data_IF_016117909377
#
_entry.id   IF_016117909377
#
_cell.length_a   1.000
_cell.length_b   1.000
_cell.length_c   1.000
_cell.angle_alpha   90.00
_cell.angle_beta   90.00
_cell.angle_gamma   90.00
#
_symmetry.space_group_name_H-M   'P 1'
#
loop_
_entity.id
_entity.type
_entity.pdbx_description
1 polymer ?
#
# COMPACT_ATOMS: atom_id res chain seq x y z
N UNK A 1 12.44 8.07 14.49
CA UNK A 1 12.55 7.98 16.31
C UNK A 1 13.76 8.29 16.51
N UNK A 2 14.56 9.18 16.24
CA UNK A 2 16.15 10.03 16.67
C UNK A 2 15.64 11.12 17.03
N UNK A 3 14.64 11.59 16.34
CA UNK A 3 14.31 13.38 17.07
C UNK A 3 13.40 12.81 18.65
N UNK A 4 13.45 12.25 18.84
CA UNK A 4 11.77 11.63 20.13
C UNK A 4 13.28 11.52 21.06
N UNK A 5 13.91 10.43 20.88
CA UNK A 5 15.49 10.22 21.78
C UNK A 5 15.91 11.66 22.25
N UNK A 6 16.28 12.79 21.32
CA UNK A 6 16.87 13.37 21.51
C UNK A 6 16.32 14.30 22.66
N UNK A 7 14.83 14.40 22.37
CA UNK A 7 14.06 15.55 23.25
C UNK A 7 13.93 14.62 24.63
N UNK A 8 13.83 13.39 25.06
CA UNK A 8 14.11 12.55 26.05
C UNK A 8 15.48 12.80 26.84
N UNK A 9 16.47 13.01 26.16
CA UNK A 9 17.80 13.25 26.43
C UNK A 9 18.27 14.98 26.80
N UNK A 10 17.64 15.42 26.28
CA UNK A 10 17.69 17.19 27.06
C UNK A 10 16.46 17.45 27.95
N UNK A 11 15.17 16.78 27.91
CA UNK A 11 14.58 17.20 28.82
C UNK A 11 13.78 15.94 29.44
N UNK A 12 14.35 15.18 30.69
CA UNK A 12 14.19 14.48 31.48
C UNK A 12 12.97 14.34 32.37
N UNK A 13 12.30 15.24 31.87
CA UNK A 13 10.24 15.16 32.21
C UNK A 13 9.49 14.78 30.62
N UNK A 14 10.23 15.22 29.87
CA UNK A 14 9.28 14.56 28.66
C UNK A 14 9.77 13.29 28.20
N UNK A 15 8.65 12.00 28.05
CA UNK A 15 8.63 11.04 27.56
C UNK A 15 8.01 11.01 26.10
N UNK A 16 8.62 10.73 24.91
CA UNK A 16 8.50 10.75 23.77
C UNK A 16 8.23 8.99 23.58
N UNK A 17 6.34 8.66 22.29
CA UNK A 17 6.42 7.85 22.67
C UNK A 17 6.00 8.17 20.82
N UNK A 18 6.65 7.08 20.17
CA UNK A 18 6.42 7.16 18.68
C UNK A 18 4.75 7.22 18.77
N UNK A 19 4.36 7.63 17.38
CA UNK A 19 3.47 7.57 16.96
C UNK A 19 2.93 6.13 16.20
N UNK A 20 1.95 5.42 16.74
CA UNK A 20 1.45 4.36 16.81
C UNK A 20 1.49 4.18 14.95
N UNK A 21 0.77 5.03 14.27
CA UNK A 21 0.14 5.10 12.68
C UNK A 21 1.81 5.01 12.16
N UNK A 22 2.99 5.44 12.43
CA UNK A 22 3.89 5.61 12.07
C UNK A 22 5.00 4.41 12.36
N UNK A 23 5.09 3.98 13.21
CA UNK A 23 5.15 2.93 13.79
C UNK A 23 5.04 1.55 12.65
N UNK A 24 3.43 1.51 12.45
CA UNK A 24 2.63 0.43 10.94
C UNK A 24 3.22 0.62 9.78
N UNK A 25 3.76 2.17 9.61
CA UNK A 25 3.63 2.15 8.78
C UNK A 25 5.23 1.62 8.04
N UNK A 26 6.38 2.08 9.35
CA UNK A 26 7.65 1.56 9.00
C UNK A 26 7.97 -0.32 9.32
N UNK A 27 6.97 -0.47 10.31
CA UNK A 27 6.62 -2.14 9.95
C UNK A 27 6.36 -2.84 8.79
N UNK A 28 5.48 -2.11 8.06
CA UNK A 28 5.04 -2.25 6.57
C UNK A 28 6.40 -1.89 5.88
N UNK A 29 7.11 -0.82 5.68
CA UNK A 29 8.35 -1.12 5.15
C UNK A 29 9.32 -2.17 5.33
N UNK A 30 9.50 -2.88 6.49
CA UNK A 30 10.65 -3.69 6.93
C UNK A 30 9.85 -5.12 6.33
N UNK A 31 8.75 -5.25 6.35
CA UNK A 31 7.78 -6.20 5.79
C UNK A 31 8.36 -6.15 3.85
N UNK A 32 8.10 -5.22 3.49
CA UNK A 32 8.24 -4.41 1.98
C UNK A 32 9.36 -4.79 1.36
N UNK A 33 10.76 -4.88 2.30
CA UNK A 33 11.84 -5.60 2.03
C UNK A 33 12.09 -6.76 1.78
N UNK A 34 11.94 -7.77 2.68
CA UNK A 34 11.50 -9.18 2.32
C UNK A 34 11.59 -9.69 0.61
N UNK A 35 12.31 -10.32 0.14
CA UNK A 35 12.18 -10.57 -1.31
C UNK A 35 10.66 -11.03 -1.89
N UNK A 36 10.14 -11.45 -1.40
CA UNK A 36 8.82 -12.50 -1.46
C UNK A 36 7.63 -10.94 -1.80
N UNK A 37 7.88 -10.31 -0.84
CA UNK A 37 7.01 -9.05 -0.31
C UNK A 37 7.22 -7.79 -1.79
N UNK A 38 8.53 -7.68 -2.18
CA UNK A 38 9.01 -6.96 -2.84
C UNK A 38 8.42 -7.32 -4.12
N UNK A 39 8.38 -8.80 -4.18
CA UNK A 39 8.10 -9.27 -5.48
C UNK A 39 6.28 -9.15 -5.93
N UNK A 40 5.93 -9.43 -4.69
CA UNK A 40 4.37 -9.45 -4.52
C UNK A 40 3.53 -7.77 -5.33
N UNK A 41 5.15 -6.65 -4.03
CA UNK A 41 4.23 -5.41 -4.04
C UNK A 41 4.62 -4.50 -6.25
N UNK A 42 5.53 -5.17 -6.79
CA UNK A 42 5.94 -4.66 -7.57
C UNK A 42 5.15 -5.56 -8.71
N UNK A 43 4.99 -6.91 -8.83
CA UNK A 43 3.70 -7.33 -9.55
C UNK A 43 2.58 -6.72 -9.66
N UNK A 44 1.95 -6.29 -7.92
CA UNK A 44 0.52 -5.97 -8.04
C UNK A 44 0.55 -4.68 -8.71
N UNK A 45 1.55 -3.97 -8.50
CA UNK A 45 1.70 -2.33 -8.75
C UNK A 45 1.92 -2.28 -10.41
N UNK A 46 2.31 -3.31 -11.47
CA UNK A 46 2.52 -3.16 -12.66
C UNK A 46 0.74 -3.80 -13.14
N UNK A 47 0.23 -4.82 -12.58
CA UNK A 47 -0.85 -4.60 -12.52
C UNK A 47 -2.05 -3.57 -12.62
N UNK A 48 -2.10 -2.75 -11.57
CA UNK A 48 -2.54 -1.43 -11.39
C UNK A 48 -1.99 -0.79 -12.33
N UNK A 49 -0.75 -0.11 -12.41
CA UNK A 49 -0.52 0.99 -13.75
C UNK A 49 -1.10 0.18 -15.38
N UNK A 50 -1.21 -1.27 -15.18
CA UNK A 50 -1.51 -1.58 -16.86
C UNK A 50 -3.02 -0.70 -16.44
N UNK A 51 -3.91 -1.51 -15.81
CA UNK A 51 -5.40 -0.97 -15.62
C UNK A 51 -5.75 0.41 -16.04
N UNK A 52 -5.21 1.44 -14.57
CA UNK A 52 -5.51 2.71 -14.84
C UNK A 52 -4.52 2.96 -16.47
N UNK A 53 -3.31 2.80 -16.68
CA UNK A 53 -3.21 3.63 -17.67
C UNK A 53 -3.85 3.43 -19.07
N UNK A 54 -4.75 2.53 -19.10
CA UNK A 54 -5.82 2.31 -20.09
C UNK A 54 -7.20 2.53 -19.94
N UNK A 55 -7.28 3.68 -20.58
CA UNK A 55 -8.97 4.37 -20.45
C UNK A 55 -10.08 3.22 -20.14
N UNK A 56 -10.11 2.46 -21.49
CA UNK A 56 -10.91 1.22 -21.87
C UNK A 56 -10.78 0.16 -20.67
N UNK A 57 -9.28 -0.17 -20.12
CA UNK A 57 -9.55 -1.30 -19.30
C UNK A 57 -10.31 -0.71 -17.67
N UNK A 58 -10.01 0.71 -17.34
CA UNK A 58 -10.25 1.17 -16.29
C UNK A 58 -11.86 1.00 -16.02
N UNK A 59 -12.40 1.79 -17.39
CA UNK A 59 -13.92 1.69 -17.38
C UNK A 59 -14.28 0.17 -17.27
N UNK A 60 -13.85 -0.80 -18.14
CA UNK A 60 -14.29 -2.13 -17.54
C UNK A 60 -14.11 -2.82 -16.12
N UNK A 61 -12.80 -2.45 -15.65
CA UNK A 61 -12.70 -2.74 -14.11
C UNK A 61 -13.64 -1.70 -13.11
N UNK A 62 -13.92 -0.64 -13.94
CA UNK A 62 -14.98 0.06 -12.94
C UNK A 62 -16.47 0.16 -13.28
N UNK A 63 -16.73 -0.87 -14.22
CA UNK A 63 -18.22 -1.38 -14.49
C UNK A 63 -18.65 -2.93 -14.00
N UNK A 64 -17.72 -3.36 -13.43
CA UNK A 64 -17.70 -4.88 -12.83
C UNK A 64 -17.21 -5.05 -10.88
N UNK A 65 -18.20 -5.65 -10.72
CA UNK A 65 -18.08 -5.74 -9.14
C UNK A 65 -18.09 -4.52 -8.21
N UNK A 66 -17.30 -4.83 -7.38
CA UNK A 66 -17.14 -3.84 -6.23
C UNK A 66 -16.65 -2.42 -6.72
N UNK A 67 -17.43 -1.70 -5.70
CA UNK A 67 -17.50 -0.29 -6.49
C UNK A 67 -16.25 0.13 -5.50
N UNK A 68 -15.51 0.07 -4.74
CA UNK A 68 -14.03 0.15 -4.37
C UNK A 68 -12.94 0.48 -5.88
N UNK A 69 -12.59 1.62 -6.14
CA UNK A 69 -11.80 1.14 -7.00
C UNK A 69 -10.05 1.20 -6.44
N UNK A 70 -9.72 0.60 -7.51
CA UNK A 70 -8.19 0.27 -7.38
C UNK A 70 -7.38 1.58 -7.17
N UNK A 71 -6.46 1.18 -5.95
CA UNK A 71 -5.71 2.17 -6.21
C UNK A 71 -4.01 2.10 -6.12
N UNK A 72 -3.32 2.73 -7.03
CA UNK A 72 -2.05 3.21 -7.41
C UNK A 72 -1.03 3.71 -5.93
N UNK A 73 -0.23 2.58 -5.52
CA UNK A 73 0.23 3.28 -4.15
C UNK A 73 0.64 4.67 -4.27
N UNK A 74 0.84 5.16 -3.24
CA UNK A 74 1.98 6.68 -3.11
C UNK A 74 3.29 6.52 -3.21
N UNK A 75 4.17 7.13 -3.01
CA UNK A 75 5.33 6.57 -3.00
C UNK A 75 6.02 6.95 -1.67
N UNK A 76 5.72 7.87 -1.06
CA UNK A 76 5.63 8.18 0.55
C UNK A 76 4.87 7.07 1.48
N UNK A 77 4.10 6.38 1.43
CA UNK A 77 3.50 5.73 2.48
C UNK A 77 3.48 4.19 2.16
N UNK A 78 4.20 3.61 2.92
CA UNK A 78 4.24 2.21 2.88
C UNK A 78 2.49 1.50 2.68
N UNK A 79 1.42 1.79 3.86
CA UNK A 79 0.25 1.25 3.96
C UNK A 79 -0.35 1.29 2.42
N UNK A 80 -0.03 2.17 1.37
CA UNK A 80 -0.78 2.26 0.82
C UNK A 80 -0.54 1.18 -0.32
N UNK A 81 0.87 0.33 -0.05
CA UNK A 81 1.11 -0.66 -1.44
C UNK A 81 0.33 -1.82 -1.07
N UNK A 82 0.55 -2.21 0.27
CA UNK A 82 -0.93 -3.01 1.17
C UNK A 82 -2.29 -3.30 0.69
N UNK A 83 -2.51 -1.46 0.93
CA UNK A 83 -3.94 -1.29 0.96
C UNK A 83 -4.35 -1.37 -0.73
N UNK A 84 -3.50 -1.62 -1.58
CA UNK A 84 -3.46 -1.60 -3.22
C UNK A 84 -3.66 -3.37 -3.50
N UNK A 85 -2.73 -3.70 -2.33
CA UNK A 85 -2.91 -5.21 -3.13
C UNK A 85 -4.17 -5.99 -2.05
N UNK A 86 -4.66 -5.83 -1.18
CA UNK A 86 -5.98 -5.85 -1.04
C UNK A 86 -7.32 -5.75 -1.56
N UNK A 87 -6.68 -4.49 -2.62
CA UNK A 87 -8.00 -4.36 -3.29
C UNK A 87 -7.87 -4.99 -4.70
N UNK A 88 -6.99 -5.61 -5.37
CA UNK A 88 -6.45 -6.60 -5.85
C UNK A 88 -6.83 -7.35 -5.97
N UNK A 89 -6.62 -8.50 -4.24
CA UNK A 89 -7.24 -9.62 -3.38
C UNK A 89 -8.70 -9.85 -3.86
N UNK A 90 -9.41 -8.32 -3.45
CA UNK A 90 -11.12 -8.02 -2.86
C UNK A 90 -11.89 -8.36 -4.62
N UNK A 91 -10.91 -7.51 -5.80
CA UNK A 91 -11.50 -7.73 -6.87
C UNK A 91 -11.09 -9.02 -8.18
N UNK A 92 -10.14 -9.78 -7.29
CA UNK A 92 -9.73 -10.83 -8.13
C UNK A 92 -10.95 -11.88 -8.77
N UNK A 93 -11.67 -11.99 -8.78
CA UNK A 93 -12.94 -13.02 -9.43
C UNK A 93 -13.41 -12.12 -10.61
N UNK A 94 -13.82 -10.68 -10.36
CA UNK A 94 -14.08 -9.94 -11.44
C UNK A 94 -13.25 -10.03 -12.62
N UNK A 95 -11.66 -9.70 -11.84
CA UNK A 95 -10.81 -9.68 -13.04
C UNK A 95 -10.46 -10.59 -13.88
N UNK A 96 -10.48 -11.68 -13.04
CA UNK A 96 -10.16 -13.07 -13.83
C UNK A 96 -11.19 -13.22 -14.80
N UNK A 97 -12.91 -12.79 -14.41
CA UNK A 97 -13.91 -12.98 -15.42
C UNK A 97 -13.81 -12.07 -16.50
N UNK A 98 -13.37 -11.19 -16.18
CA UNK A 98 -13.53 -9.74 -17.48
C UNK A 98 -12.22 -9.91 -18.21
N UNK A 99 -11.50 -11.16 -18.47
CA UNK A 99 -10.07 -11.42 -19.16
C UNK A 99 -10.16 -12.72 -20.14
N UNK A 100 -11.24 -13.77 -19.26
CA UNK A 100 -12.14 -14.75 -20.32
C UNK A 100 -12.99 -14.64 -21.18
#
# INVERSE_FOLDING_TARGET
ARAGKSLEAKYLQIFYLPCAAHCLDLLLEDIGKLPWAAQLVEHGRSVVKFIRGHEWCLALVRSIGSKKELLFPGETRFGTHYLMLSRLVEKRTDLIEAVD
#
